data_IF_741778796194
#
_entry.id   IF_741778796194
#
_cell.length_a   1.000
_cell.length_b   1.000
_cell.length_c   1.000
_cell.angle_alpha   90.00
_cell.angle_beta   90.00
_cell.angle_gamma   90.00
#
_symmetry.space_group_name_H-M   'P 1'
#
loop_
_entity.id
_entity.type
_entity.pdbx_description
1 polymer ?
#
# COMPACT_ATOMS: atom_id res chain seq x y z
N UNK A 1 0.41 4.52 -28.85
CA UNK A 1 1.08 4.71 -29.02
C UNK A 1 1.74 6.13 -28.10
N UNK A 2 2.50 6.38 -27.51
CA UNK A 2 3.13 7.61 -27.22
C UNK A 2 2.81 8.65 -27.81
N UNK A 3 2.25 9.64 -27.15
CA UNK A 3 2.77 11.51 -27.93
C UNK A 3 3.69 11.95 -27.94
N UNK A 4 4.70 11.76 -26.71
CA UNK A 4 5.49 12.49 -26.15
C UNK A 4 6.55 11.22 -25.58
N UNK A 5 7.56 10.63 -26.46
CA UNK A 5 8.40 9.89 -26.00
C UNK A 5 9.71 10.26 -24.95
N UNK A 6 9.53 11.54 -24.40
CA UNK A 6 10.88 12.11 -23.88
C UNK A 6 10.09 11.85 -21.85
N UNK A 7 8.80 11.92 -22.14
CA UNK A 7 8.34 11.52 -21.23
C UNK A 7 8.27 10.34 -20.80
N UNK A 8 8.44 9.45 -21.25
CA UNK A 8 8.14 7.56 -20.97
C UNK A 8 9.83 7.21 -20.89
N UNK A 9 10.80 8.36 -21.30
CA UNK A 9 11.99 8.17 -21.40
C UNK A 9 12.49 9.00 -19.68
N UNK A 10 12.38 9.76 -19.40
CA UNK A 10 12.26 10.30 -17.62
C UNK A 10 11.85 9.10 -16.78
N UNK A 11 10.56 8.56 -16.52
CA UNK A 11 10.60 7.72 -16.24
C UNK A 11 10.97 6.95 -15.92
N UNK A 12 11.34 6.30 -17.16
CA UNK A 12 12.23 4.98 -16.67
C UNK A 12 13.88 5.22 -16.63
N UNK A 13 14.04 6.35 -15.86
CA UNK A 13 15.39 7.38 -15.91
C UNK A 13 15.84 7.17 -14.55
N UNK A 14 16.30 6.74 -13.74
CA UNK A 14 16.78 6.96 -12.37
C UNK A 14 17.78 8.27 -12.03
N UNK A 15 17.94 8.82 -11.25
CA UNK A 15 18.80 9.90 -10.54
C UNK A 15 20.39 9.83 -10.83
N UNK A 16 20.75 8.34 -10.48
CA UNK A 16 21.89 8.41 -11.23
C UNK A 16 22.39 8.52 -12.02
N UNK A 17 21.53 8.58 -13.22
CA UNK A 17 22.21 8.80 -14.55
C UNK A 17 22.67 10.30 -14.32
N UNK A 18 22.11 11.58 -13.57
CA UNK A 18 22.79 12.63 -13.60
C UNK A 18 22.14 13.19 -14.83
N UNK A 19 21.35 13.45 -15.49
CA UNK A 19 20.67 13.78 -16.92
C UNK A 19 20.20 14.58 -16.77
N UNK A 20 19.75 15.65 -17.57
CA UNK A 20 19.21 17.29 -17.28
C UNK A 20 18.63 17.47 -18.56
N UNK A 21 17.49 18.28 -18.45
CA UNK A 21 16.91 18.59 -19.63
C UNK A 21 17.31 19.99 -20.54
N UNK A 22 16.72 20.23 -21.30
CA UNK A 22 17.11 21.29 -22.18
C UNK A 22 17.29 22.81 -21.34
N UNK A 23 16.46 22.61 -20.40
CA UNK A 23 16.18 23.63 -19.08
C UNK A 23 16.92 23.71 -18.33
N UNK A 24 17.83 22.55 -18.04
CA UNK A 24 18.51 22.62 -17.40
C UNK A 24 18.07 21.88 -15.27
N UNK A 25 16.82 21.16 -15.66
CA UNK A 25 16.28 20.61 -14.94
C UNK A 25 16.59 19.33 -15.29
N UNK A 26 16.49 18.74 -13.63
CA UNK A 26 16.99 17.15 -13.66
C UNK A 26 16.00 16.14 -14.43
N UNK A 27 16.47 15.29 -14.93
CA UNK A 27 15.44 14.26 -16.25
C UNK A 27 15.70 12.79 -15.36
N UNK A 28 15.02 12.65 -14.81
CA UNK A 28 14.58 11.43 -13.56
C UNK A 28 13.20 10.75 -13.75
N UNK A 29 12.63 9.71 -12.52
CA UNK A 29 11.52 9.38 -12.87
C UNK A 29 10.93 10.15 -11.60
N UNK A 30 11.71 11.04 -10.62
CA UNK A 30 10.95 11.09 -8.82
C UNK A 30 9.90 12.12 -9.06
N UNK A 31 9.74 13.05 -10.20
CA UNK A 31 9.15 13.93 -10.18
C UNK A 31 7.57 13.03 -10.81
N UNK A 32 8.05 12.24 -11.94
CA UNK A 32 6.45 11.40 -12.32
C UNK A 32 5.96 10.68 -11.33
N UNK A 33 7.19 9.85 -10.37
CA UNK A 33 6.85 8.91 -9.27
C UNK A 33 5.71 10.09 -8.10
N UNK A 34 6.07 11.28 -7.77
CA UNK A 34 5.28 12.13 -7.37
C UNK A 34 3.81 12.17 -7.33
N UNK A 35 4.23 12.61 -8.83
CA UNK A 35 2.44 12.80 -9.66
C UNK A 35 2.22 11.42 -9.95
N UNK A 36 2.45 10.46 -10.09
CA UNK A 36 1.86 9.05 -10.74
C UNK A 36 0.85 8.33 -9.32
N UNK A 37 2.04 8.34 -8.02
CA UNK A 37 1.56 8.28 -7.04
C UNK A 37 -0.32 8.88 -6.62
N UNK A 38 -0.29 10.39 -6.66
CA UNK A 38 -1.41 11.36 -6.52
C UNK A 38 -2.19 10.68 -7.65
N UNK A 39 -2.23 10.51 -8.92
CA UNK A 39 -3.11 10.02 -9.99
C UNK A 39 -3.61 8.82 -9.64
N UNK A 40 -2.53 7.87 -9.64
CA UNK A 40 -2.79 6.61 -9.13
C UNK A 40 -4.12 6.35 -7.63
N UNK A 41 -3.77 7.00 -6.94
CA UNK A 41 -5.01 7.04 -5.89
C UNK A 41 -6.32 7.60 -6.61
N UNK A 42 -6.27 8.64 -6.88
CA UNK A 42 -7.15 9.41 -7.38
C UNK A 42 -7.94 7.92 -8.27
N UNK A 43 -7.18 7.40 -9.09
CA UNK A 43 -8.06 6.48 -10.44
C UNK A 43 -8.35 4.90 -9.33
N UNK A 44 -7.99 4.87 -8.41
CA UNK A 44 -8.27 3.97 -7.38
C UNK A 44 -9.72 4.40 -6.46
N UNK A 45 -9.35 5.90 -6.27
CA UNK A 45 -10.40 5.50 -4.98
C UNK A 45 -11.60 6.05 -6.74
N UNK A 46 -11.53 6.60 -7.45
CA UNK A 46 -12.90 6.57 -8.85
C UNK A 46 -13.25 4.96 -8.72
N UNK A 47 -12.75 3.95 -9.07
CA UNK A 47 -12.59 2.81 -9.84
C UNK A 47 -13.76 2.42 -8.40
N UNK A 48 -12.99 2.25 -7.22
CA UNK A 48 -13.32 1.64 -5.78
C UNK A 48 -14.99 2.34 -5.53
N UNK A 49 -15.29 3.50 -5.96
CA UNK A 49 -16.70 3.88 -5.41
C UNK A 49 -17.56 3.46 -6.81
N UNK A 50 -17.35 3.60 -8.04
CA UNK A 50 -17.94 3.14 -9.18
C UNK A 50 -18.31 1.21 -8.59
N UNK A 51 -17.39 0.56 -8.54
CA UNK A 51 -17.86 -0.71 -8.59
C UNK A 51 -17.90 -1.52 -6.90
N UNK A 52 -18.18 -0.39 -6.36
CA UNK A 52 -18.61 -0.89 -4.77
C UNK A 52 -19.43 0.41 -4.26
N UNK A 53 -20.99 0.37 -4.96
CA UNK A 53 -22.09 1.14 -4.35
C UNK A 53 -22.30 1.61 -3.16
N UNK A 54 -22.55 -0.22 -2.46
CA UNK A 54 -23.29 -0.10 -1.17
C UNK A 54 -21.70 -0.01 -0.58
N UNK A 55 -20.74 0.24 -0.35
CA UNK A 55 -19.63 0.19 0.35
C UNK A 55 -19.23 1.48 0.66
N UNK A 56 -19.76 1.85 2.41
CA UNK A 56 -19.08 2.51 3.51
C UNK A 56 -17.85 3.26 3.18
N UNK A 57 -17.52 4.35 3.30
CA UNK A 57 -16.15 5.10 3.54
C UNK A 57 -14.92 4.92 3.95
N UNK A 58 -15.37 4.30 5.08
CA UNK A 58 -13.85 3.23 5.67
C UNK A 58 -13.73 1.84 4.97
N UNK A 59 -15.03 1.52 4.33
CA UNK A 59 -14.88 0.42 3.39
C UNK A 59 -14.19 0.72 2.31
N UNK A 60 -14.01 1.71 1.77
CA UNK A 60 -13.27 2.29 0.98
C UNK A 60 -12.39 2.51 1.00
N UNK A 61 -11.74 3.06 1.98
CA UNK A 61 -10.43 3.44 2.33
C UNK A 61 -9.89 2.73 2.90
N UNK A 62 -10.43 0.93 3.29
CA UNK A 62 -9.23 0.34 3.41
C UNK A 62 -8.57 -0.26 2.34
N UNK A 63 -9.78 -0.70 1.56
CA UNK A 63 -9.54 -1.54 0.12
C UNK A 63 -8.00 -0.26 -1.07
N UNK A 64 -8.72 1.18 -0.99
CA UNK A 64 -7.47 1.47 -1.41
C UNK A 64 -6.43 1.26 -1.09
N UNK A 65 -6.36 1.75 0.58
CA UNK A 65 -5.01 0.86 1.18
C UNK A 65 -4.28 -0.05 0.68
N UNK A 66 -5.05 -0.82 0.46
CA UNK A 66 -4.35 -2.24 0.05
C UNK A 66 -4.13 -2.04 -1.09
N UNK A 67 -4.73 -1.55 -2.16
CA UNK A 67 -4.36 -1.20 -3.52
C UNK A 67 -3.19 -0.72 -3.49
N UNK A 68 -3.18 0.47 -3.18
CA UNK A 68 -1.90 1.14 -3.56
C UNK A 68 -0.59 1.13 -2.53
N UNK A 69 -1.05 -0.21 -1.50
CA UNK A 69 0.42 -0.41 -1.04
C UNK A 69 1.57 -0.43 -1.03
N UNK A 70 2.62 -0.35 -0.57
CA UNK A 70 3.78 -0.14 -1.48
C UNK A 70 4.73 -1.63 -1.69
N UNK A 71 4.19 -3.16 -0.69
CA UNK A 71 3.73 -3.75 -0.89
C UNK A 71 3.47 -4.90 -2.42
N UNK A 72 1.96 -4.13 -2.17
CA UNK A 72 1.32 -4.85 -3.47
C UNK A 72 2.13 -3.82 -5.42
N UNK A 73 2.13 -2.26 -4.62
CA UNK A 73 2.64 -1.92 -5.71
C UNK A 73 4.59 -1.96 -6.48
N UNK A 74 5.47 -3.00 -5.32
CA UNK A 74 6.51 -3.83 -5.49
C UNK A 74 6.30 -4.79 -6.36
N UNK A 75 5.31 -5.41 -5.86
CA UNK A 75 4.74 -7.03 -6.11
C UNK A 75 4.61 -6.78 -8.09
N UNK A 76 3.94 -5.71 -8.37
CA UNK A 76 2.84 -5.56 -9.60
C UNK A 76 3.83 -4.87 -10.71
N UNK A 77 4.94 -4.22 -10.14
CA UNK A 77 5.72 -3.40 -10.81
C UNK A 77 7.52 -5.00 -11.35
N UNK A 78 7.40 -5.43 -10.02
CA UNK A 78 8.35 -6.58 -10.28
C UNK A 78 7.50 -7.61 -11.68
N UNK A 79 6.87 -7.67 -11.49
CA UNK A 79 5.54 -8.62 -12.66
C UNK A 79 5.61 -8.55 -13.99
N UNK A 80 5.51 -6.91 -13.55
CA UNK A 80 5.44 -6.19 -15.38
C UNK A 80 7.25 -6.07 -15.57
N UNK A 81 8.04 -6.22 -15.11
CA UNK A 81 9.49 -6.66 -15.36
C UNK A 81 9.92 -4.90 -15.86
N UNK A 82 9.34 -4.01 -14.50
CA UNK A 82 9.52 -2.59 -15.18
C UNK A 82 11.47 -1.95 -15.15
N UNK A 83 12.13 -2.51 -13.96
CA UNK A 83 13.17 -2.86 -13.55
C UNK A 83 13.99 -2.77 -14.61
N UNK A 84 13.78 -4.02 -15.66
CA UNK A 84 14.39 -4.00 -16.99
C UNK A 84 14.48 -3.22 -17.80
N UNK A 85 13.20 -2.38 -18.29
CA UNK A 85 13.50 -0.64 -18.66
C UNK A 85 14.15 0.52 -18.07
N UNK A 86 14.41 0.16 -16.78
CA UNK A 86 15.33 1.11 -15.98
C UNK A 86 16.94 1.66 -16.63
N UNK A 87 17.05 3.22 -16.75
CA UNK A 87 18.52 3.09 -17.21
C UNK A 87 19.00 3.89 -15.88
N UNK A 88 19.83 3.41 -15.22
CA UNK A 88 21.17 3.61 -14.51
C UNK A 88 22.31 3.69 -14.18
N UNK A 89 23.02 4.55 -13.37
CA UNK A 89 24.20 3.72 -13.25
C UNK A 89 24.29 2.91 -11.85
N UNK A 90 24.98 1.80 -12.08
CA UNK A 90 25.51 1.05 -10.81
C UNK A 90 25.29 -0.41 -11.20
N UNK A 91 24.81 -0.86 -10.09
CA UNK A 91 24.37 -2.14 -10.17
C UNK A 91 22.93 -2.54 -9.81
N UNK A 92 22.48 -3.39 -10.32
CA UNK A 92 21.07 -3.71 -9.77
C UNK A 92 21.11 -4.66 -8.29
N UNK A 93 21.50 -4.50 -7.96
CA UNK A 93 21.30 -5.07 -6.16
C UNK A 93 21.30 -3.91 -5.63
N UNK A 94 21.82 -3.00 -5.56
CA UNK A 94 21.76 -1.82 -5.23
C UNK A 94 20.71 -1.03 -4.73
N UNK A 95 19.64 -1.50 -5.86
CA UNK A 95 17.88 -1.62 -5.46
C UNK A 95 17.31 -1.71 -4.48
N UNK A 96 16.81 -1.39 -3.17
CA UNK A 96 15.72 -1.74 -3.00
C UNK A 96 14.56 -2.34 -3.24
N UNK A 97 13.44 -2.86 -2.57
CA UNK A 97 12.28 -3.66 -3.25
C UNK A 97 11.58 -2.32 -3.92
N UNK A 98 11.33 -1.41 -3.12
CA UNK A 98 10.80 -0.37 -3.36
C UNK A 98 10.95 0.23 -4.76
N UNK A 99 12.17 0.19 -5.50
CA UNK A 99 12.05 0.53 -6.88
C UNK A 99 10.69 0.29 -7.78
N UNK A 100 10.64 -0.97 -7.69
CA UNK A 100 9.52 -1.71 -8.62
C UNK A 100 8.29 -0.73 -8.13
N UNK A 101 7.92 -0.31 -7.29
CA UNK A 101 6.80 0.77 -7.25
C UNK A 101 7.03 1.64 -7.63
N UNK A 102 8.13 2.54 -7.27
CA UNK A 102 8.51 4.14 -7.76
C UNK A 102 8.43 4.04 -9.41
N UNK A 103 9.01 3.18 -9.87
CA UNK A 103 8.56 3.20 -11.63
C UNK A 103 7.35 2.96 -12.13
N UNK A 104 6.56 1.58 -10.94
CA UNK A 104 5.36 2.19 -11.71
C UNK A 104 4.55 3.47 -11.44
N UNK A 105 4.63 3.99 -10.52
CA UNK A 105 4.01 5.48 -10.40
C UNK A 105 4.74 6.22 -11.11
N UNK A 106 5.92 6.45 -11.37
CA UNK A 106 6.13 7.20 -12.39
C UNK A 106 6.10 7.01 -13.45
N UNK A 107 5.32 6.02 -14.56
CA UNK A 107 5.02 5.53 -15.34
C UNK A 107 3.64 5.66 -15.85
N UNK A 108 3.08 5.85 -14.40
CA UNK A 108 1.07 6.14 -14.04
C UNK A 108 1.48 7.96 -14.24
N UNK A 109 2.18 8.57 -13.88
CA UNK A 109 2.60 9.78 -14.32
C UNK A 109 2.57 10.14 -15.12
N UNK A 110 3.42 9.63 -15.74
CA UNK A 110 4.06 9.99 -17.46
C UNK A 110 2.57 9.39 -18.49
N UNK A 111 1.91 8.64 -18.45
CA UNK A 111 0.67 8.21 -19.18
C UNK A 111 -0.63 9.25 -18.81
N UNK A 112 -0.18 9.73 -17.52
CA UNK A 112 -1.27 10.82 -17.49
C UNK A 112 -0.81 12.40 -18.28
N UNK A 113 0.33 12.72 -17.75
CA UNK A 113 0.83 13.96 -18.75
C UNK A 113 0.58 14.06 -19.98
N UNK A 114 0.72 12.13 -20.68
CA UNK A 114 0.86 12.02 -22.23
C UNK A 114 -0.87 11.54 -22.60
N UNK A 115 -1.56 11.27 -22.17
CA UNK A 115 -2.96 10.88 -22.08
C UNK A 115 -3.94 11.58 -21.53
N UNK A 116 -3.76 11.96 -20.46
CA UNK A 116 -4.98 13.13 -19.17
C UNK A 116 -5.49 11.74 -18.64
N UNK A 117 -6.68 12.50 -17.82
CA UNK A 117 -6.84 11.76 -17.02
C UNK A 117 -8.05 10.27 -17.06
N UNK A 118 -8.79 10.33 -18.30
CA UNK A 118 -9.73 9.51 -18.59
C UNK A 118 -8.69 8.52 -19.58
N UNK A 119 -8.07 8.82 -19.92
CA UNK A 119 -7.32 7.57 -21.13
C UNK A 119 -6.28 7.15 -19.93
N UNK A 120 -5.89 7.76 -18.95
CA UNK A 120 -4.87 7.08 -18.17
C UNK A 120 -5.71 6.03 -17.25
N UNK A 121 -6.89 6.34 -16.71
CA UNK A 121 -7.54 5.12 -15.56
C UNK A 121 -8.11 4.69 -16.93
N UNK A 122 -8.27 4.13 -18.07
CA UNK A 122 -8.86 3.03 -18.97
C UNK A 122 -7.78 2.61 -18.95
N UNK A 123 -6.28 2.83 -19.05
CA UNK A 123 -5.35 2.14 -19.33
C UNK A 123 -5.11 1.42 -17.65
N UNK A 124 -5.09 2.02 -16.87
CA UNK A 124 -4.70 1.20 -15.51
C UNK A 124 -5.96 0.31 -15.49
N UNK A 125 -7.35 0.62 -15.68
CA UNK A 125 -8.14 -0.30 -15.79
C UNK A 125 -7.47 -1.79 -16.70
N UNK A 126 -6.96 -1.58 -17.58
CA UNK A 126 -6.47 -2.93 -18.61
C UNK A 126 -4.98 -3.65 -17.87
N UNK A 127 -4.44 -3.09 -17.69
CA UNK A 127 -2.73 -3.34 -17.21
C UNK A 127 -2.71 -3.46 -15.79
N UNK A 128 -3.11 -3.24 -14.96
CA UNK A 128 -3.43 -2.90 -13.64
C UNK A 128 -4.88 -3.54 -12.49
N UNK A 129 -5.63 -3.00 -13.03
CA UNK A 129 -6.27 -3.56 -11.94
C UNK A 129 -7.34 -4.60 -12.55
N UNK A 130 -7.16 -5.67 -13.69
CA UNK A 130 -7.90 -6.52 -14.14
C UNK A 130 -6.96 -7.48 -14.29
N UNK A 131 -5.88 -7.40 -14.39
CA UNK A 131 -4.76 -8.54 -14.24
C UNK A 131 -4.61 -9.17 -12.63
N UNK A 132 -3.99 -7.48 -11.65
CA UNK A 132 -3.96 -7.65 -10.48
C UNK A 132 -4.63 -7.56 -9.14
N UNK A 133 -5.94 -7.03 -9.03
CA UNK A 133 -6.84 -6.67 -8.41
C UNK A 133 -8.10 -7.55 -8.30
N UNK A 134 -7.99 -8.19 -7.73
CA UNK A 134 -9.16 -9.04 -7.06
C UNK A 134 -9.92 -8.91 -6.07
N UNK A 135 -11.32 -7.53 -6.40
CA UNK A 135 -12.03 -6.84 -5.66
C UNK A 135 -12.74 -8.22 -4.10
N UNK A 136 -13.01 -9.16 -4.88
CA UNK A 136 -14.19 -9.90 -3.91
C UNK A 136 -12.55 -10.40 -2.80
N UNK A 137 -11.77 -11.18 -3.57
CA UNK A 137 -10.58 -11.37 -1.91
C UNK A 137 -9.90 -10.31 -1.68
N UNK A 138 -9.57 -8.86 -2.08
CA UNK A 138 -9.79 -7.60 -1.23
C UNK A 138 -10.74 -7.56 -0.11
N UNK A 139 -11.50 -7.90 -0.46
CA UNK A 139 -12.84 -7.76 0.68
C UNK A 139 -12.72 -8.15 1.56
N UNK A 140 -12.69 -9.61 1.44
CA UNK A 140 -12.53 -10.69 2.44
C UNK A 140 -10.89 -10.94 3.13
N UNK A 141 -10.11 -10.28 3.05
CA UNK A 141 -8.90 -10.00 3.47
C UNK A 141 -8.52 -9.17 4.69
N UNK A 142 -8.61 -9.65 5.92
CA UNK A 142 -8.25 -8.87 7.01
C UNK A 142 -7.27 -8.48 7.20
N UNK A 143 -7.44 -7.00 6.89
CA UNK A 143 -5.94 -6.29 7.28
C UNK A 143 -5.27 -6.02 8.71
N UNK A 144 -5.97 -6.30 9.50
CA UNK A 144 -5.53 -5.76 10.97
C UNK A 144 -6.83 -6.44 12.06
N UNK A 145 -6.66 -7.41 12.61
CA UNK A 145 -7.21 -7.95 13.39
C UNK A 145 -7.35 -6.58 14.37
N UNK A 146 -6.71 -6.07 15.00
CA UNK A 146 -7.17 -4.84 15.51
C UNK A 146 -7.77 -4.09 15.44
N UNK A 147 -8.24 -3.20 14.07
CA UNK A 147 -8.74 -2.77 13.30
C UNK A 147 -10.24 -3.60 13.43
N UNK A 148 -10.30 -4.67 13.05
CA UNK A 148 -11.57 -5.26 13.18
C UNK A 148 -12.40 -5.24 14.15
N UNK A 149 -11.01 -5.44 15.62
CA UNK A 149 -12.07 -5.93 16.84
C UNK A 149 -12.42 -4.55 17.43
N UNK A 150 -11.55 -3.11 17.06
CA UNK A 150 -12.02 -2.13 17.73
C UNK A 150 -13.37 -1.72 16.69
N UNK A 151 -13.58 -1.96 15.59
CA UNK A 151 -14.72 -1.64 14.83
C UNK A 151 -16.14 -2.21 15.18
N UNK A 152 -15.71 -3.31 16.01
CA UNK A 152 -16.73 -4.51 16.01
C UNK A 152 -17.49 -4.20 17.91
N UNK A 153 -16.02 -3.32 18.59
CA UNK A 153 -16.64 -3.24 19.99
C UNK A 153 -17.13 -1.89 19.96
N UNK A 154 -17.10 -0.86 19.06
CA UNK A 154 -17.40 0.22 18.82
C UNK A 154 -18.84 0.27 18.30
N UNK A 155 -19.52 -1.11 17.18
CA UNK A 155 -20.63 -1.48 16.96
C UNK A 155 -21.60 -1.72 18.11
N UNK A 156 -20.71 -2.82 18.92
CA UNK A 156 -21.46 -3.25 20.34
C UNK A 156 -21.85 -2.45 21.71
N UNK A 157 -20.96 -0.82 21.17
CA UNK A 157 -21.06 -0.30 22.25
C UNK A 157 -20.28 -1.35 23.81
N UNK A 158 -18.80 -1.54 23.57
CA UNK A 158 -18.41 -2.14 24.10
C UNK A 158 -17.22 -1.20 24.74
N UNK A 159 -16.35 -1.28 25.91
CA UNK A 159 -15.43 -0.69 26.05
C UNK A 159 -14.07 -1.40 25.95
N UNK A 160 -13.47 -0.97 25.13
CA UNK A 160 -11.77 -1.77 24.47
C UNK A 160 -10.93 -1.16 24.81
N UNK A 161 -10.05 -1.96 25.40
CA UNK A 161 -8.65 -1.34 25.86
C UNK A 161 -7.56 -1.86 25.69
N UNK A 162 -6.43 -1.49 24.63
CA UNK A 162 -5.30 -2.12 24.27
C UNK A 162 -4.09 -2.06 25.49
N UNK A 163 -3.87 -2.62 26.29
CA UNK A 163 -2.68 -2.49 27.22
C UNK A 163 -1.19 -2.92 26.50
N UNK A 164 -0.52 -1.97 26.16
CA UNK A 164 0.77 -2.33 25.76
C UNK A 164 2.30 -2.17 26.25
N UNK A 165 2.93 -2.98 26.82
CA UNK A 165 4.58 -2.19 27.78
C UNK A 165 5.43 -3.08 27.30
N UNK A 166 6.75 -2.61 27.23
CA UNK A 166 7.89 -3.46 26.92
C UNK A 166 8.14 -4.47 28.09
N UNK A 167 8.15 -5.86 27.31
CA UNK A 167 8.52 -6.88 27.90
C UNK A 167 9.87 -6.77 29.14
N UNK A 168 9.85 -6.81 30.39
CA UNK A 168 10.89 -6.75 31.07
C UNK A 168 11.85 -8.09 31.11
N UNK A 169 11.53 -9.06 30.54
CA UNK A 169 12.15 -10.22 30.26
C UNK A 169 12.98 -10.26 29.26
N UNK A 170 14.22 -9.40 29.47
CA UNK A 170 15.15 -10.04 28.03
C UNK A 170 15.39 -11.19 26.93
N UNK A 171 14.07 -11.50 26.75
CA UNK A 171 14.00 -12.13 25.44
C UNK A 171 13.90 -11.21 24.03
N UNK A 172 15.12 -11.42 23.29
CA UNK A 172 15.49 -10.69 21.97
C UNK A 172 13.85 -10.53 20.95
N UNK A 173 13.75 -12.02 21.00
CA UNK A 173 12.35 -12.21 19.73
C UNK A 173 11.05 -11.62 20.44
N UNK A 174 10.71 -11.24 22.15
CA UNK A 174 9.40 -10.95 22.19
C UNK A 174 9.70 -9.63 23.21
N UNK A 175 10.12 -8.70 22.65
CA UNK A 175 10.28 -7.21 23.25
C UNK A 175 8.64 -6.35 24.21
N UNK A 176 7.68 -6.67 23.68
CA UNK A 176 6.45 -6.42 23.76
C UNK A 176 5.34 -7.38 24.38
N UNK A 177 4.18 -6.56 25.78
CA UNK A 177 3.25 -7.18 26.08
C UNK A 177 2.33 -6.79 25.39
N UNK A 178 1.10 -7.03 24.62
CA UNK A 178 0.06 -6.68 24.74
C UNK A 178 -1.23 -7.32 25.66
N UNK A 179 -2.17 -6.81 26.40
CA UNK A 179 -3.54 -7.12 26.92
C UNK A 179 -4.42 -6.54 26.70
N UNK A 180 -5.62 -7.55 25.82
CA UNK A 180 -6.54 -6.59 25.64
C UNK A 180 -7.49 -6.58 26.66
N UNK A 181 -8.13 -6.01 26.98
CA UNK A 181 -9.57 -5.73 28.07
C UNK A 181 -11.13 -5.62 27.28
N UNK A 182 -11.71 -5.79 27.44
CA UNK A 182 -13.32 -5.68 27.05
C UNK A 182 -14.06 -5.55 28.44
N UNK A 183 -14.81 -4.28 28.21
CA UNK A 183 -15.54 -3.85 30.02
C UNK A 183 -14.81 -3.73 31.08
N UNK A 184 -13.19 -3.86 31.19
CA UNK A 184 -12.36 -4.39 32.08
C UNK A 184 -11.74 -5.41 32.25
N UNK A 185 -12.74 -6.49 32.04
CA UNK A 185 -12.06 -8.27 32.01
C UNK A 185 -11.12 -8.37 30.99
N UNK A 186 -9.81 -8.73 31.03
CA UNK A 186 -9.04 -9.16 30.40
C UNK A 186 -8.89 -10.75 30.19
N UNK A 187 -9.82 -10.38 28.38
CA UNK A 187 -9.74 -11.40 27.19
C UNK A 187 -8.67 -12.31 26.95
N UNK A 188 -7.70 -11.29 26.32
CA UNK A 188 -6.33 -12.02 26.17
C UNK A 188 -5.38 -11.22 26.43
N UNK A 189 -4.15 -12.34 26.26
CA UNK A 189 -2.48 -11.59 26.06
C UNK A 189 -2.03 -12.01 25.13
N UNK A 190 -1.10 -11.13 24.90
CA UNK A 190 -0.06 -11.65 23.33
C UNK A 190 1.54 -11.42 24.05
N UNK A 191 2.87 -12.04 23.23
CA UNK A 191 3.86 -11.34 23.13
C UNK A 191 4.19 -11.26 21.78
N UNK A 192 4.88 -10.22 21.25
CA UNK A 192 6.11 -10.03 20.16
C UNK A 192 6.84 -9.03 20.08
N UNK A 193 7.63 -9.28 18.84
CA UNK A 193 8.82 -8.68 18.45
C UNK A 193 8.74 -6.94 18.86
N UNK A 194 7.11 -6.72 18.39
CA UNK A 194 7.16 -5.23 18.66
C UNK A 194 5.68 -4.92 18.92
N UNK A 195 5.45 -3.45 19.14
CA UNK A 195 4.14 -2.76 19.74
C UNK A 195 3.27 -3.67 18.78
N UNK A 196 3.30 -3.22 17.32
CA UNK A 196 2.28 -3.57 16.28
C UNK A 196 1.87 -4.77 16.31
N UNK A 197 3.14 -5.52 16.24
CA UNK A 197 2.82 -7.35 16.00
C UNK A 197 2.00 -8.07 17.38
N UNK A 198 2.17 -7.46 18.74
CA UNK A 198 1.95 -7.73 19.83
C UNK A 198 0.57 -7.10 19.53
N UNK A 199 0.21 -6.55 19.40
CA UNK A 199 -1.13 -5.97 19.33
C UNK A 199 -2.39 -6.41 18.53
N UNK A 200 -1.69 -6.57 17.61
CA UNK A 200 -2.20 -7.31 16.01
C UNK A 200 -2.37 -9.13 16.93
N UNK A 201 -1.58 -9.58 16.94
CA UNK A 201 -1.81 -11.02 17.65
C UNK A 201 -2.88 -11.35 18.55
N UNK A 202 -2.44 -10.50 19.44
CA UNK A 202 -3.70 -10.23 20.99
C UNK A 202 -4.93 -9.81 20.48
N UNK A 203 -5.12 -9.16 19.10
CA UNK A 203 -6.48 -8.74 19.08
C UNK A 203 -7.18 -10.18 17.97
N UNK A 204 -6.10 -10.76 16.94
CA UNK A 204 -6.55 -12.33 16.59
C UNK A 204 -6.92 -12.75 16.99
N UNK A 205 -5.91 -13.50 18.65
CA UNK A 205 -6.68 -14.12 19.78
C UNK A 205 -7.86 -14.09 20.38
N UNK A 206 -8.30 -12.52 20.87
CA UNK A 206 -9.82 -11.67 21.07
C UNK A 206 -10.92 -11.98 20.10
N UNK A 207 -10.44 -12.09 18.56
CA UNK A 207 -11.60 -12.46 17.43
C UNK A 207 -11.99 -14.14 17.78
N UNK A 208 -10.82 -14.48 17.73
CA UNK A 208 -11.28 -16.14 18.15
C UNK A 208 -12.16 -16.69 19.31
N UNK A 209 -11.83 -16.04 20.23
CA UNK A 209 -11.97 -15.81 21.62
C UNK A 209 -14.05 -15.33 21.40
N UNK A 210 -13.93 -14.27 20.99
CA UNK A 210 -15.04 -14.02 21.13
C UNK A 210 -16.03 -14.16 19.78
N UNK A 211 -15.66 -15.01 19.00
CA UNK A 211 -16.58 -15.77 17.79
C UNK A 211 -16.88 -14.57 16.88
N UNK A 212 -16.24 -13.62 16.43
CA UNK A 212 -16.62 -12.56 15.56
C UNK A 212 -15.60 -12.98 14.33
#
# INVERSE_FOLDING_TARGET
IPSDKNIYRAAFTHSSMNLKNTEGNPLNFERLEYLGDSILSAIVASYLFEVLPEANEGKLTRMMSKIVSRGKLNHIGKEMKLLDLLVFNGKKENFGDNIYGNILEALIGAIFIDKGYEKCKNILVKIFFNPYIEIEALQNKVISYKSLLIEWSQKQKKNLIFETEADKRKDPELNFNCKILLNQEVITKSRDVSKKKSEEKAAKNAIHILKI
#
